data_IF_358287395652
#
_entry.id   IF_358287395652
#
_cell.length_a   1.000
_cell.length_b   1.000
_cell.length_c   1.000
_cell.angle_alpha   90.00
_cell.angle_beta   90.00
_cell.angle_gamma   90.00
#
_symmetry.space_group_name_H-M   'P 1'
#
loop_
_entity.id
_entity.type
_entity.pdbx_description
1 polymer ?
#
# COMPACT_ATOMS: atom_id res chain seq x y z
N UNK A 1 -2.72 -11.05 7.69
CA UNK A 1 -2.71 -11.20 9.28
C UNK A 1 -2.81 -12.53 9.55
N UNK A 2 -1.88 -12.93 10.45
CA UNK A 2 -1.84 -14.79 10.79
C UNK A 2 -2.80 -14.18 12.48
N UNK A 3 -3.85 -15.32 12.51
CA UNK A 3 -4.77 -15.49 13.78
C UNK A 3 -3.67 -16.05 15.21
N UNK A 4 -2.62 -16.74 14.75
CA UNK A 4 -2.14 -16.77 16.33
C UNK A 4 -0.79 -16.11 16.56
N UNK A 5 -0.71 -16.12 17.44
CA UNK A 5 0.39 -15.20 18.05
C UNK A 5 2.12 -16.05 17.37
N UNK A 6 3.00 -15.31 16.81
CA UNK A 6 4.01 -16.02 16.58
C UNK A 6 5.43 -16.21 17.29
N UNK A 7 5.93 -16.79 18.08
CA UNK A 7 6.61 -17.24 18.58
C UNK A 7 8.00 -16.99 17.52
N UNK A 8 9.89 -17.02 18.58
CA UNK A 8 11.03 -16.36 18.03
C UNK A 8 11.26 -17.65 17.55
N UNK A 9 10.95 -19.19 17.70
CA UNK A 9 11.74 -20.72 17.46
C UNK A 9 10.87 -20.62 16.28
N UNK A 10 8.97 -20.07 16.46
CA UNK A 10 8.26 -20.65 15.22
C UNK A 10 8.75 -19.12 13.74
N UNK A 11 8.72 -18.81 14.03
CA UNK A 11 9.41 -17.32 12.58
C UNK A 11 10.79 -17.70 12.46
N UNK A 12 11.10 -18.26 13.26
CA UNK A 12 12.92 -18.85 12.14
C UNK A 12 12.82 -20.30 11.83
N UNK A 13 11.49 -21.38 12.17
CA UNK A 13 11.01 -22.33 11.26
C UNK A 13 10.50 -21.75 10.06
N UNK A 14 9.62 -20.79 10.48
CA UNK A 14 9.14 -20.44 8.75
C UNK A 14 10.25 -19.28 7.63
N UNK A 15 11.00 -19.06 8.52
CA UNK A 15 12.23 -18.43 7.05
C UNK A 15 13.38 -19.31 6.81
N UNK A 16 13.48 -20.52 7.95
CA UNK A 16 14.46 -21.39 7.49
C UNK A 16 13.64 -22.63 6.13
N UNK A 17 12.56 -22.81 6.13
CA UNK A 17 11.27 -23.44 5.37
C UNK A 17 11.54 -22.50 4.23
N UNK A 18 10.85 -21.51 4.28
CA UNK A 18 10.85 -20.30 2.86
C UNK A 18 12.26 -20.06 2.31
N UNK A 19 13.34 -19.96 3.06
CA UNK A 19 14.32 -19.10 2.46
C UNK A 19 15.87 -20.76 2.83
N UNK A 20 15.75 -21.63 2.00
CA UNK A 20 16.51 -22.35 2.44
C UNK A 20 17.82 -22.26 2.42
N UNK A 21 19.39 -22.21 2.90
CA UNK A 21 20.70 -22.09 2.75
C UNK A 21 20.95 -20.16 3.04
N UNK A 22 20.07 -19.58 3.17
CA UNK A 22 19.76 -17.39 3.53
C UNK A 22 18.99 -17.20 4.53
N UNK A 23 18.48 -18.35 5.36
CA UNK A 23 17.75 -17.83 6.49
C UNK A 23 18.55 -17.00 8.11
N UNK A 24 19.72 -17.03 7.80
CA UNK A 24 20.24 -16.47 9.02
C UNK A 24 19.97 -15.02 8.45
N UNK A 25 20.49 -14.61 7.52
CA UNK A 25 20.63 -13.58 6.58
C UNK A 25 19.15 -12.94 6.43
N UNK A 26 18.49 -13.54 6.09
CA UNK A 26 16.73 -13.05 6.43
C UNK A 26 16.20 -12.67 7.43
N UNK A 27 16.61 -13.56 8.52
CA UNK A 27 16.38 -13.14 9.91
C UNK A 27 16.55 -12.11 10.45
N UNK A 28 18.55 -11.82 9.95
CA UNK A 28 18.73 -10.56 10.82
C UNK A 28 18.54 -9.23 9.72
N UNK A 29 17.78 -9.24 8.94
CA UNK A 29 17.19 -8.03 8.31
C UNK A 29 15.72 -8.01 8.81
N UNK A 30 15.28 -8.65 8.94
CA UNK A 30 14.25 -8.62 9.61
C UNK A 30 13.87 -9.00 11.11
N UNK A 31 15.22 -8.94 11.92
CA UNK A 31 15.43 -8.80 13.24
C UNK A 31 14.42 -8.63 14.11
N UNK A 32 13.30 -9.46 15.00
CA UNK A 32 12.44 -9.15 15.58
C UNK A 32 12.77 -8.57 16.72
N UNK A 33 12.39 -7.18 17.26
CA UNK A 33 12.46 -6.92 18.49
C UNK A 33 12.52 -7.71 19.93
N UNK A 34 13.44 -7.89 20.36
CA UNK A 34 13.61 -8.89 21.82
C UNK A 34 12.78 -8.22 22.65
N UNK A 35 12.40 -7.26 22.76
CA UNK A 35 11.09 -6.87 23.62
C UNK A 35 9.88 -7.44 23.30
N UNK A 36 9.71 -7.90 22.18
CA UNK A 36 8.26 -8.08 21.87
C UNK A 36 8.16 -9.71 22.18
N UNK A 37 6.98 -10.19 22.52
CA UNK A 37 6.62 -11.97 22.41
C UNK A 37 5.94 -12.27 21.36
N UNK A 38 5.79 -11.65 20.51
CA UNK A 38 4.25 -11.82 19.20
C UNK A 38 5.61 -11.10 17.88
N UNK A 39 5.82 -11.88 17.17
CA UNK A 39 6.37 -11.31 15.80
C UNK A 39 5.88 -11.60 14.67
N UNK A 40 4.90 -11.47 14.48
CA UNK A 40 4.02 -11.45 13.46
C UNK A 40 4.11 -10.13 12.77
N UNK A 41 4.37 -9.00 13.31
CA UNK A 41 4.75 -7.79 12.27
C UNK A 41 5.90 -8.22 11.36
N UNK A 42 7.15 -8.47 12.52
CA UNK A 42 8.73 -8.42 11.40
C UNK A 42 8.10 -10.10 10.33
N UNK A 43 6.90 -10.87 10.95
CA UNK A 43 6.87 -11.41 9.75
C UNK A 43 6.36 -11.42 8.30
N UNK A 44 5.28 -10.70 8.60
CA UNK A 44 4.10 -9.90 7.66
C UNK A 44 5.05 -8.85 7.00
N UNK A 45 5.84 -8.12 7.53
CA UNK A 45 6.95 -7.16 6.81
C UNK A 45 7.71 -8.26 5.82
N UNK A 46 8.58 -9.37 6.19
CA UNK A 46 9.24 -9.90 5.62
C UNK A 46 8.53 -10.47 4.18
N UNK A 47 7.10 -10.98 4.03
CA UNK A 47 6.28 -12.09 3.19
C UNK A 47 5.92 -10.82 2.30
N UNK A 48 5.72 -9.38 3.22
CA UNK A 48 5.24 -8.37 2.26
C UNK A 48 6.51 -7.75 1.38
N UNK A 49 7.72 -7.69 2.02
CA UNK A 49 8.34 -7.09 0.97
C UNK A 49 8.75 -8.25 -0.14
N UNK A 50 8.92 -9.53 0.40
CA UNK A 50 9.35 -10.23 -0.28
C UNK A 50 8.44 -10.78 -1.66
N UNK A 51 7.23 -10.89 -1.22
CA UNK A 51 5.99 -11.14 -2.21
C UNK A 51 5.59 -10.01 -3.20
N UNK A 52 5.47 -9.18 -3.18
CA UNK A 52 4.62 -7.82 -3.45
C UNK A 52 5.48 -6.02 -3.60
N UNK A 53 6.26 -5.94 -2.44
CA UNK A 53 6.83 -4.44 -2.26
C UNK A 53 7.87 -4.73 -3.18
N UNK A 54 8.83 -5.85 -2.67
CA UNK A 54 10.30 -4.78 -3.84
C UNK A 54 10.24 -5.53 -4.98
N UNK A 55 9.18 -6.23 -5.50
CA UNK A 55 8.82 -6.93 -6.78
C UNK A 55 8.40 -6.11 -7.33
N UNK A 56 7.54 -5.42 -7.28
CA UNK A 56 7.15 -4.44 -7.31
C UNK A 56 7.55 -2.85 -7.84
N UNK A 57 8.72 -2.57 -6.69
CA UNK A 57 9.17 -1.56 -6.88
C UNK A 57 10.65 -1.95 -7.99
N UNK A 58 11.14 -3.45 -8.04
CA UNK A 58 11.74 -3.40 -9.02
C UNK A 58 11.21 -3.09 -10.86
N UNK A 59 10.11 -3.66 -10.72
CA UNK A 59 9.71 -3.31 -12.28
C UNK A 59 9.46 -2.12 -12.18
N UNK A 60 8.79 -1.04 -11.32
CA UNK A 60 8.85 0.31 -11.12
C UNK A 60 9.89 0.83 -12.01
N UNK A 61 11.19 0.82 -11.02
CA UNK A 61 12.42 1.28 -11.48
C UNK A 61 13.34 0.88 -12.87
N UNK A 62 12.75 -0.63 -13.36
CA UNK A 62 13.02 -1.12 -14.57
C UNK A 62 12.53 -0.19 -15.86
N UNK A 63 11.09 -0.04 -15.43
CA UNK A 63 10.43 0.81 -16.41
C UNK A 63 10.70 2.80 -16.44
N UNK A 64 11.10 3.02 -15.33
CA UNK A 64 11.65 4.74 -15.45
C UNK A 64 12.96 4.18 -16.01
N UNK A 65 13.66 3.68 -15.75
CA UNK A 65 14.94 3.90 -16.00
C UNK A 65 14.96 3.30 -18.08
N UNK A 66 13.85 3.10 -18.32
CA UNK A 66 13.96 3.37 -20.10
C UNK A 66 13.43 4.71 -20.79
N UNK A 67 14.34 5.02 -21.43
CA UNK A 67 14.61 6.51 -21.75
C UNK A 67 13.75 7.28 -22.06
N UNK A 68 12.42 6.58 -22.81
CA UNK A 68 11.71 7.25 -23.27
C UNK A 68 11.22 8.73 -22.90
N UNK A 69 11.30 9.51 -23.31
CA UNK A 69 10.46 10.90 -21.99
C UNK A 69 9.28 10.94 -22.00
N UNK A 70 8.47 10.03 -22.77
CA UNK A 70 6.59 10.12 -22.52
C UNK A 70 6.37 8.78 -21.76
N UNK A 71 7.30 8.37 -20.91
CA UNK A 71 6.81 7.61 -20.00
C UNK A 71 7.02 7.49 -18.33
N UNK A 72 5.27 8.74 -18.11
CA UNK A 72 5.40 8.32 -16.69
C UNK A 72 6.04 6.87 -15.88
N UNK A 73 5.96 6.57 -15.19
CA UNK A 73 5.67 5.71 -13.87
C UNK A 73 5.26 6.18 -13.03
N UNK A 74 3.91 5.64 -12.39
CA UNK A 74 3.31 6.03 -11.22
C UNK A 74 3.09 5.05 -10.28
N UNK A 75 3.72 5.19 -8.91
CA UNK A 75 3.88 3.96 -7.92
C UNK A 75 3.05 4.77 -6.79
N UNK A 76 2.31 3.31 -6.29
CA UNK A 76 1.76 3.66 -4.79
C UNK A 76 1.85 2.76 -3.92
N UNK A 77 1.10 3.42 -2.48
CA UNK A 77 1.38 2.23 -1.39
C UNK A 77 0.16 2.76 -0.40
N UNK A 78 -0.88 1.47 -0.68
CA UNK A 78 -1.91 1.38 -0.02
C UNK A 78 -1.82 1.09 1.46
N UNK A 79 -2.07 2.41 2.15
CA UNK A 79 -2.16 2.44 3.65
C UNK A 79 -3.30 2.51 4.30
N UNK A 80 -4.67 2.83 3.79
CA UNK A 80 -5.54 2.87 4.05
C UNK A 80 -6.27 1.72 4.65
N UNK A 81 -6.95 1.82 6.15
CA UNK A 81 -7.29 0.67 6.61
C UNK A 81 -8.51 -0.27 5.71
N UNK A 82 -9.21 -0.75 6.24
CA UNK A 82 -10.41 -1.54 5.33
C UNK A 82 -11.03 -1.46 6.79
N UNK A 83 -12.29 -0.06 6.85
CA UNK A 83 -13.05 -0.23 8.15
C UNK A 83 -14.67 -0.21 7.58
N UNK A 84 -15.17 -0.04 8.86
CA UNK A 84 -16.65 0.48 8.91
C UNK A 84 -17.47 -0.61 9.43
N UNK A 85 -18.43 -0.25 10.21
CA UNK A 85 -19.16 -1.75 10.90
C UNK A 85 -19.66 -2.94 10.52
N UNK A 86 -19.83 -2.96 9.21
CA UNK A 86 -20.20 -4.73 8.22
C UNK A 86 -19.04 -5.02 7.87
N UNK A 87 -17.66 -4.13 8.12
CA UNK A 87 -16.34 -4.99 7.62
C UNK A 87 -15.90 -6.63 8.25
N UNK A 88 -16.24 -6.43 9.51
CA UNK A 88 -16.32 -7.90 10.04
C UNK A 88 -17.29 -8.74 9.55
N UNK A 89 -18.33 -8.48 8.59
CA UNK A 89 -19.35 -9.36 7.75
C UNK A 89 -18.73 -9.79 6.36
N UNK A 90 -18.09 -8.46 6.38
CA UNK A 90 -17.56 -8.69 4.48
C UNK A 90 -16.50 -9.57 4.83
N UNK A 91 -15.62 -9.97 6.19
CA UNK A 91 -14.27 -10.49 5.70
C UNK A 91 -14.77 -11.92 6.45
N UNK A 92 -15.52 -12.05 7.20
CA UNK A 92 -15.98 -13.56 7.72
C UNK A 92 -15.14 -14.06 8.63
N UNK A 93 -14.43 -14.98 8.13
CA UNK A 93 -13.23 -15.62 8.65
C UNK A 93 -12.08 -14.81 9.08
N UNK A 94 -11.70 -14.18 7.85
CA UNK A 94 -10.89 -12.87 8.10
C UNK A 94 -11.22 -11.53 8.72
N UNK A 95 -12.13 -11.57 9.67
CA UNK A 95 -12.63 -10.43 10.21
C UNK A 95 -11.61 -9.50 11.18
N UNK A 96 -10.20 -10.63 11.15
CA UNK A 96 -9.50 -10.10 12.25
C UNK A 96 -8.64 -8.77 10.97
N UNK A 97 -9.17 -8.51 9.93
CA UNK A 97 -7.94 -8.06 9.00
C UNK A 97 -8.78 -6.78 8.44
N UNK A 98 -9.86 -6.31 9.59
CA UNK A 98 -10.73 -4.89 9.68
C UNK A 98 -9.99 -4.38 10.68
N UNK A 99 -9.19 -3.22 9.56
CA UNK A 99 -8.88 -1.87 10.61
C UNK A 99 -7.34 -2.24 10.22
N UNK A 100 -7.28 -2.99 9.18
CA UNK A 100 -6.13 -2.95 8.48
C UNK A 100 -6.05 -2.61 6.30
N UNK A 101 -4.71 -2.52 6.48
CA UNK A 101 -4.73 -2.21 5.24
C UNK A 101 -4.34 -4.10 4.78
N UNK A 102 -4.88 -4.81 3.94
CA UNK A 102 -4.04 -5.70 3.59
C UNK A 102 -4.09 -6.12 2.01
N UNK A 103 -3.44 -7.22 1.80
CA UNK A 103 -3.13 -7.25 0.41
C UNK A 103 -4.63 -7.53 -0.56
N UNK A 104 -4.75 -6.80 -1.53
CA UNK A 104 -5.86 -6.38 -2.71
C UNK A 104 -7.16 -5.03 -1.52
N UNK A 105 -7.01 -5.05 -0.40
CA UNK A 105 -7.84 -4.61 0.19
C UNK A 105 -8.48 -2.86 -0.34
N UNK A 106 -7.43 -2.25 -1.47
CA UNK A 106 -7.78 -0.98 -2.23
C UNK A 106 -8.48 -1.30 -3.22
N UNK A 107 -9.16 -2.23 -3.06
CA UNK A 107 -9.95 -3.12 -4.83
C UNK A 107 -11.36 -2.65 -4.52
N UNK A 108 -11.34 -2.25 -3.36
CA UNK A 108 -13.68 -1.81 -3.09
C UNK A 108 -13.12 -0.55 -2.96
N UNK A 109 -12.59 0.62 -2.87
CA UNK A 109 -12.44 1.67 -3.02
C UNK A 109 -11.79 2.04 -4.33
N UNK A 110 -11.34 1.65 -5.20
CA UNK A 110 -10.59 2.12 -6.88
C UNK A 110 -11.92 1.68 -7.41
N UNK A 111 -12.21 0.43 -7.15
CA UNK A 111 -13.69 0.21 -8.04
C UNK A 111 -15.07 0.62 -7.79
N UNK A 112 -15.53 1.49 -6.40
CA UNK A 112 -16.41 1.64 -5.87
C UNK A 112 -17.18 -0.24 -5.52
N UNK A 113 -16.43 -0.61 -5.35
CA UNK A 113 -17.77 -1.67 -5.38
C UNK A 113 -17.49 -2.65 -3.48
N UNK A 114 -17.07 -1.19 -2.87
CA UNK A 114 -17.44 -1.52 -1.19
C UNK A 114 -19.07 -1.96 -0.65
N UNK A 115 -20.33 -1.35 -1.37
CA UNK A 115 -21.49 -1.46 -1.04
C UNK A 115 -21.93 -2.66 -1.91
N UNK A 116 -21.10 -3.01 -2.66
CA UNK A 116 -22.00 -4.10 -3.55
C UNK A 116 -21.65 -5.50 -2.67
N UNK A 117 -20.41 -5.31 -1.62
CA UNK A 117 -20.40 -6.69 -0.55
C UNK A 117 -20.32 -6.37 0.77
N UNK A 118 -21.34 -5.01 0.81
CA UNK A 118 -22.15 -4.75 2.06
C UNK A 118 -20.82 -3.71 3.08
N UNK A 119 -20.08 -3.33 2.78
CA UNK A 119 -18.96 -2.32 2.86
C UNK A 119 -19.73 -0.60 2.72
N UNK A 120 -19.81 -0.25 3.68
CA UNK A 120 -20.55 0.84 3.78
C UNK A 120 -19.34 2.46 4.29
N UNK A 121 -18.65 3.34 3.25
CA UNK A 121 -17.85 4.44 3.45
C UNK A 121 -18.14 5.03 4.21
N UNK A 122 -17.24 5.32 5.37
CA UNK A 122 -17.18 7.03 6.02
C UNK A 122 -17.23 8.01 5.49
N UNK A 123 -17.59 9.01 5.95
CA UNK A 123 -17.33 10.59 5.21
C UNK A 123 -15.88 10.87 4.79
N UNK A 124 -14.93 10.39 5.68
CA UNK A 124 -13.50 10.63 5.38
C UNK A 124 -12.92 9.42 4.51
N UNK A 125 -13.72 8.33 4.25
CA UNK A 125 -13.46 7.79 3.09
C UNK A 125 -13.89 7.88 1.65
N UNK A 126 -15.10 8.45 1.71
CA UNK A 126 -15.89 9.40 0.90
C UNK A 126 -14.62 10.37 -0.55
N UNK A 127 -13.59 11.08 0.52
CA UNK A 127 -12.63 11.73 -0.60
C UNK A 127 -11.86 10.00 -0.92
N UNK A 128 -11.26 9.29 -0.35
CA UNK A 128 -10.49 8.31 -0.64
C UNK A 128 -10.60 7.43 -1.85
N UNK A 129 -11.99 7.13 -1.60
CA UNK A 129 -12.63 7.09 -2.98
C UNK A 129 -12.73 7.35 -4.38
N UNK A 130 -12.76 8.70 -4.18
CA UNK A 130 -13.34 9.40 -5.54
C UNK A 130 -11.58 9.62 -5.98
N UNK A 131 -10.89 10.25 -5.10
CA UNK A 131 -9.31 10.31 -5.32
C UNK A 131 -9.16 8.97 -6.31
N UNK A 132 -9.09 7.44 -6.00
CA UNK A 132 -8.64 6.08 -6.60
C UNK A 132 -9.38 5.91 -7.88
N UNK A 133 -10.99 6.63 -7.83
CA UNK A 133 -11.70 6.54 -9.33
C UNK A 133 -10.74 7.49 -9.80
N UNK A 134 -10.65 8.42 -9.90
CA UNK A 134 -9.98 9.95 -10.42
C UNK A 134 -8.59 8.90 -11.06
N UNK A 135 -7.65 9.01 -10.23
CA UNK A 135 -6.23 8.64 -10.40
C UNK A 135 -6.32 6.92 -11.61
N UNK A 136 -7.28 6.56 -11.42
CA UNK A 136 -7.05 5.20 -12.39
C UNK A 136 -8.22 5.86 -13.61
N UNK A 137 -9.06 6.11 -13.70
CA UNK A 137 -9.64 7.04 -14.76
C UNK A 137 -8.76 7.69 -15.73
N UNK A 138 -8.05 8.80 -15.05
CA UNK A 138 -6.80 9.70 -15.67
C UNK A 138 -6.12 8.75 -16.10
N UNK A 139 -5.45 7.98 -15.97
CA UNK A 139 -4.73 7.53 -16.17
C UNK A 139 -5.02 6.23 -17.34
N UNK A 140 -6.51 5.69 -17.18
CA UNK A 140 -6.67 4.96 -18.09
C UNK A 140 -6.76 5.76 -19.29
N UNK A 141 -7.40 6.75 -19.61
CA UNK A 141 -7.74 7.91 -20.47
C UNK A 141 -6.87 8.49 -20.72
N UNK A 142 -5.36 8.74 -20.57
CA UNK A 142 -4.54 9.62 -20.97
C UNK A 142 -2.95 9.27 -20.60
N UNK A 143 -3.13 7.89 -20.04
CA UNK A 143 -1.28 7.60 -19.31
C UNK A 143 -0.79 8.72 -18.06
N UNK A 144 -1.49 9.51 -17.98
CA UNK A 144 -1.06 10.90 -16.57
C UNK A 144 -2.66 10.58 -15.61
N UNK A 145 -2.08 10.37 -14.56
CA UNK A 145 -2.55 10.54 -13.33
C UNK A 145 -3.28 11.24 -12.92
N UNK A 146 -2.73 12.40 -12.98
CA UNK A 146 -2.77 13.61 -12.60
C UNK A 146 -3.32 14.54 -13.66
N UNK A 147 -3.86 13.84 -14.52
CA UNK A 147 -4.62 14.87 -15.72
C UNK A 147 -5.92 15.52 -15.26
N UNK A 148 -6.42 16.74 -15.25
CA UNK A 148 -7.30 16.91 -14.90
C UNK A 148 -7.78 17.06 -13.45
N UNK A 149 -6.79 17.52 -12.93
CA UNK A 149 -6.31 17.68 -11.67
C UNK A 149 -6.91 19.24 -11.38
N UNK A 150 -7.91 20.44 -11.63
CA UNK A 150 -8.01 21.53 -11.65
C UNK A 150 -9.19 21.85 -10.43
N UNK A 151 -8.59 23.42 -9.99
CA UNK A 151 -8.95 23.69 -8.96
C UNK A 151 -10.73 23.52 -8.62
N UNK A 152 -11.47 23.06 -9.42
CA UNK A 152 -12.80 22.73 -9.18
C UNK A 152 -13.28 21.64 -8.78
N UNK A 153 -12.24 19.98 -9.52
CA UNK A 153 -12.35 18.96 -9.03
C UNK A 153 -11.61 18.55 -7.52
N UNK A 154 -11.25 19.34 -7.24
CA UNK A 154 -10.00 19.15 -6.02
C UNK A 154 -11.29 20.05 -4.87
N UNK A 155 -11.92 20.83 -5.39
CA UNK A 155 -13.10 21.27 -4.24
C UNK A 155 -14.53 20.43 -3.77
N UNK A 156 -14.42 19.48 -5.10
CA UNK A 156 -15.58 18.72 -5.21
C UNK A 156 -15.08 17.28 -4.81
N UNK A 157 -14.35 16.80 -4.80
CA UNK A 157 -13.73 15.33 -4.16
C UNK A 157 -12.72 15.47 -2.90
N UNK A 158 -12.28 16.61 -2.32
CA UNK A 158 -11.56 17.04 -1.87
C UNK A 158 -9.93 17.22 -2.30
N UNK A 159 -9.28 17.96 -1.70
CA UNK A 159 -7.94 18.26 -2.18
C UNK A 159 -7.23 17.00 -2.21
N UNK A 160 -6.85 16.61 -3.23
CA UNK A 160 -5.85 15.23 -3.38
C UNK A 160 -4.69 15.59 -3.82
N UNK A 161 -3.41 15.70 -3.09
CA UNK A 161 -1.95 15.71 -3.38
C UNK A 161 -1.76 15.46 -5.35
N UNK A 162 -0.77 16.15 -5.85
CA UNK A 162 -0.55 15.51 -7.11
C UNK A 162 0.36 14.37 -6.78
N UNK A 163 0.14 13.31 -7.68
CA UNK A 163 1.00 11.72 -7.65
C UNK A 163 2.35 12.23 -8.37
N UNK A 164 3.44 12.07 -7.77
CA UNK A 164 4.61 12.48 -8.11
C UNK A 164 4.95 10.72 -8.89
N UNK A 165 5.48 11.46 -10.59
CA UNK A 165 6.36 10.53 -11.03
C UNK A 165 7.30 9.35 -10.16
N UNK A 166 7.74 8.18 -10.26
CA UNK A 166 8.46 7.59 -9.61
C UNK A 166 9.76 7.79 -9.25
N UNK A 167 10.35 8.78 -10.52
CA UNK A 167 11.91 9.28 -10.93
C UNK A 167 11.66 10.63 -10.50
N UNK A 168 10.47 11.36 -9.73
CA UNK A 168 10.66 12.68 -9.62
C UNK A 168 11.59 12.81 -8.20
N UNK A 169 12.47 13.69 -8.35
CA UNK A 169 13.57 14.54 -6.93
C UNK A 169 12.59 14.46 -5.84
N UNK A 170 13.24 13.63 -4.66
CA UNK A 170 12.99 13.51 -3.29
C UNK A 170 13.75 15.10 -2.81
N UNK A 171 12.80 16.01 -2.73
CA UNK A 171 12.98 17.25 -1.89
C UNK A 171 14.31 17.22 -0.26
N UNK A 172 15.27 17.51 -0.42
CA UNK A 172 16.17 16.55 0.92
C UNK A 172 16.94 15.74 0.38
N UNK A 173 16.78 15.32 -0.62
CA UNK A 173 17.69 13.56 -1.04
C UNK A 173 19.03 14.22 -1.60
N UNK A 174 19.86 14.33 -0.87
CA UNK A 174 21.16 14.10 -1.96
C UNK A 174 22.21 12.86 -2.48
N UNK A 175 21.76 11.96 -2.50
CA UNK A 175 21.84 10.63 -2.55
C UNK A 175 20.98 9.96 -3.55
N UNK A 176 21.52 9.24 -4.96
CA UNK A 176 20.67 8.82 -5.57
C UNK A 176 20.73 7.09 -4.97
N UNK A 177 20.12 7.03 -3.93
CA UNK A 177 19.71 5.95 -2.64
C UNK A 177 18.48 5.78 -2.54
N UNK A 178 17.50 5.17 -2.98
CA UNK A 178 16.37 3.86 -2.36
C UNK A 178 15.29 4.94 -2.06
N UNK A 179 14.88 6.18 -1.69
CA UNK A 179 14.01 6.53 -1.37
C UNK A 179 13.35 7.27 -2.44
N UNK A 180 12.12 6.66 -3.26
CA UNK A 180 11.85 6.55 -4.62
C UNK A 180 10.43 7.12 -3.83
N UNK A 181 9.66 8.09 -5.10
CA UNK A 181 8.72 8.61 -4.22
C UNK A 181 7.52 7.65 -4.89
N UNK A 182 6.51 7.12 -3.62
CA UNK A 182 4.97 6.47 -3.67
C UNK A 182 3.79 7.45 -3.35
N UNK A 183 2.99 7.34 -4.12
CA UNK A 183 2.01 8.26 -3.12
C UNK A 183 1.39 7.49 -1.77
N UNK A 184 2.01 7.91 -0.67
CA UNK A 184 1.29 6.78 0.32
C UNK A 184 -0.43 7.61 0.63
N UNK A 185 -1.55 7.21 -0.19
CA UNK A 185 -3.02 7.36 -0.56
C UNK A 185 -3.28 6.73 1.26
N UNK A 186 -3.81 7.78 1.90
CA UNK A 186 -4.74 7.42 3.23
C UNK A 186 -5.70 8.73 3.45
N UNK A 187 -6.70 8.42 3.66
CA UNK A 187 -8.04 9.51 4.11
C UNK A 187 -7.43 10.51 4.27
N UNK A 188 -7.52 11.58 4.44
CA UNK A 188 -7.38 12.95 4.85
C UNK A 188 -7.89 12.54 6.41
N UNK A 189 -7.17 11.98 7.45
CA UNK A 189 -7.44 11.95 8.83
C UNK A 189 -8.05 13.16 9.26
N UNK A 190 -9.68 12.80 9.73
CA UNK A 190 -9.88 13.77 10.76
C UNK A 190 -9.16 13.52 12.16
N UNK A 191 -8.78 14.61 12.99
CA UNK A 191 -7.62 14.24 14.30
C UNK A 191 -8.38 13.73 15.28
N UNK A 192 -8.53 12.31 15.68
CA UNK A 192 -9.19 12.27 17.14
C UNK A 192 -8.08 12.08 17.76
#
# INVERSE_FOLDING_TARGET
MIPIALSYDRFVQMCVKMWPGISDSVIQLYAPDPSQTDFRDAYGDMLTHYAFTCSSRYVARGAAATKDALKNVFYFTNYHPLTGPDCPTLLGPLKNLCGYAYHSSELSYVWRTGPNVGQTYTEDEIPYVNAWTNYIGNFVHSGNVNKGLNAGLQSELGSFAEWPTYDAPIDGSSTGSDDWLSAALDAPLSKH
#
